data_IF_649424316441
#
_entry.id   IF_649424316441
#
_cell.length_a   1.000
_cell.length_b   1.000
_cell.length_c   1.000
_cell.angle_alpha   90.00
_cell.angle_beta   90.00
_cell.angle_gamma   90.00
#
_symmetry.space_group_name_H-M   'P 1'
#
loop_
_entity.id
_entity.type
_entity.pdbx_description
1 polymer ?
#
# COMPACT_ATOMS: atom_id res chain seq x y z
N UNK A 1 8.97 103.10 105.00
CA UNK A 1 7.98 103.05 106.30
C UNK A 1 7.99 104.25 107.20
N UNK A 2 7.94 105.36 107.51
CA UNK A 2 7.97 106.54 108.04
C UNK A 2 7.78 105.66 109.74
N UNK A 3 8.40 105.27 110.72
CA UNK A 3 7.88 105.37 111.60
C UNK A 3 7.00 106.44 112.52
N UNK A 4 6.48 106.62 112.63
CA UNK A 4 5.21 107.55 113.63
C UNK A 4 6.05 107.34 115.12
N UNK A 5 6.46 109.07 114.87
CA UNK A 5 7.07 108.91 116.81
C UNK A 5 5.82 109.03 117.46
N UNK A 6 5.88 108.50 118.82
CA UNK A 6 4.75 109.00 119.54
C UNK A 6 5.38 110.04 120.88
N UNK A 7 4.28 111.40 120.39
CA UNK A 7 4.21 112.94 120.96
C UNK A 7 4.43 112.70 122.71
N UNK A 8 5.38 113.02 123.96
CA UNK A 8 5.17 113.01 124.70
C UNK A 8 4.71 114.42 125.46
N UNK A 9 3.06 114.17 126.40
CA UNK A 9 3.14 114.84 127.01
C UNK A 9 3.75 115.35 128.50
N UNK A 10 2.81 116.48 129.23
CA UNK A 10 2.94 116.35 130.91
C UNK A 10 2.97 115.25 131.86
N UNK A 11 1.97 114.05 131.26
CA UNK A 11 1.64 113.07 132.12
C UNK A 11 1.87 111.56 131.26
N UNK A 12 2.79 111.67 130.41
CA UNK A 12 2.54 110.61 129.50
C UNK A 12 2.73 110.75 127.91
N UNK A 13 2.43 109.78 126.97
CA UNK A 13 2.16 109.77 126.06
C UNK A 13 0.68 110.43 125.75
N UNK A 14 0.39 111.46 124.75
CA UNK A 14 -0.76 112.17 124.59
C UNK A 14 -1.69 110.99 123.34
N UNK A 15 -2.83 111.17 124.68
CA UNK A 15 -4.34 110.64 123.94
C UNK A 15 -3.87 110.50 122.17
N UNK A 16 -4.02 111.51 122.06
CA UNK A 16 -4.60 111.84 119.91
C UNK A 16 -3.30 111.11 119.72
N UNK A 17 -1.81 110.65 119.48
CA UNK A 17 -1.16 110.49 119.13
C UNK A 17 -1.34 108.81 119.58
N UNK A 18 -1.84 108.65 120.59
CA UNK A 18 -1.77 106.65 120.68
C UNK A 18 -2.60 106.21 119.51
N UNK A 19 -3.96 107.10 119.88
CA UNK A 19 -5.22 107.05 118.62
C UNK A 19 -4.58 106.78 117.35
N UNK A 20 -3.86 107.87 116.99
CA UNK A 20 -3.53 108.12 115.45
C UNK A 20 -2.50 106.58 115.07
N UNK A 21 -1.49 107.15 115.86
CA UNK A 21 -1.28 104.78 115.95
C UNK A 21 -1.68 103.63 115.47
N UNK A 22 -2.92 103.67 116.47
CA UNK A 22 -3.56 102.18 116.67
C UNK A 22 -4.68 102.72 115.23
N UNK A 23 -5.19 103.50 114.67
CA UNK A 23 -5.87 103.49 113.73
C UNK A 23 -5.02 103.62 112.21
N UNK A 24 -3.79 103.73 112.57
CA UNK A 24 -2.38 103.54 111.03
C UNK A 24 -2.32 101.56 111.12
N UNK A 25 -1.90 101.31 112.47
CA UNK A 25 -1.91 99.74 112.55
C UNK A 25 -2.92 99.24 112.11
N UNK A 26 -4.83 99.57 112.57
CA UNK A 26 -5.45 99.04 111.76
C UNK A 26 -5.75 99.38 110.12
N UNK A 27 -5.00 100.15 109.95
CA UNK A 27 -5.64 100.34 108.33
C UNK A 27 -4.32 99.43 107.62
N UNK A 28 -3.33 99.08 108.69
CA UNK A 28 -1.95 98.37 108.31
C UNK A 28 -2.88 96.74 107.95
N UNK A 29 -3.26 96.73 109.27
CA UNK A 29 -3.84 94.91 109.67
C UNK A 29 -4.64 94.99 108.63
N UNK A 30 -5.48 95.90 107.98
CA UNK A 30 -6.61 95.64 106.91
C UNK A 30 -6.41 95.41 105.92
N UNK A 31 -5.12 96.16 105.29
CA UNK A 31 -4.22 96.29 104.15
C UNK A 31 -3.64 94.69 103.64
N UNK A 32 -3.10 94.09 105.11
CA UNK A 32 -2.40 92.92 105.66
C UNK A 32 -3.22 91.76 105.40
N UNK A 33 -4.76 91.74 105.50
CA UNK A 33 -5.79 90.84 105.35
C UNK A 33 -6.18 90.87 103.84
N UNK A 34 -6.92 91.65 103.60
CA UNK A 34 -7.26 92.18 101.94
C UNK A 34 -5.39 91.31 101.16
N UNK A 35 -4.28 91.44 101.42
CA UNK A 35 -3.45 90.99 101.05
C UNK A 35 -3.24 89.41 100.69
N UNK A 36 -3.71 89.40 101.90
CA UNK A 36 -3.93 87.36 102.24
C UNK A 36 -4.45 86.81 101.60
N UNK A 37 -6.02 87.42 101.99
CA UNK A 37 -7.21 87.08 100.92
C UNK A 37 -6.96 86.88 99.26
N UNK A 38 -6.40 88.25 98.69
CA UNK A 38 -5.79 87.90 97.77
C UNK A 38 -5.01 87.02 97.16
N UNK A 39 -3.84 86.68 98.31
CA UNK A 39 -2.97 85.49 97.82
C UNK A 39 -3.62 84.02 98.39
N UNK A 40 -4.59 83.91 99.29
CA UNK A 40 -5.28 82.92 99.32
C UNK A 40 -6.13 82.49 98.11
N UNK A 41 -6.50 83.40 97.83
CA UNK A 41 -7.59 83.45 95.98
C UNK A 41 -6.61 83.14 94.88
N UNK A 42 -5.64 83.52 94.63
CA UNK A 42 -4.54 83.13 93.95
C UNK A 42 -4.10 81.59 94.25
N UNK A 43 -3.52 81.09 95.35
CA UNK A 43 -3.25 79.83 95.57
C UNK A 43 -4.62 78.74 95.15
N UNK A 44 -5.46 78.94 95.19
CA UNK A 44 -7.15 78.30 95.15
C UNK A 44 -6.78 78.15 93.56
N UNK A 45 -6.98 79.28 92.43
CA UNK A 45 -6.96 79.50 91.28
C UNK A 45 -5.68 78.58 91.15
N UNK A 46 -4.81 79.29 91.14
CA UNK A 46 -3.70 78.55 91.03
C UNK A 46 -3.53 76.44 90.69
N UNK A 47 -4.05 76.15 92.34
CA UNK A 47 -4.42 74.69 92.58
C UNK A 47 -5.57 74.38 91.65
N UNK A 48 -6.29 75.01 91.19
CA UNK A 48 -7.55 74.41 90.64
C UNK A 48 -6.69 74.28 88.92
N UNK A 49 -5.94 75.02 88.64
CA UNK A 49 -4.94 75.34 87.28
C UNK A 49 -4.32 73.81 87.15
N UNK A 50 -3.61 73.71 88.50
CA UNK A 50 -2.62 72.23 88.50
C UNK A 50 -3.67 70.79 88.30
N UNK A 51 -4.87 71.01 89.22
CA UNK A 51 -5.39 69.70 89.34
C UNK A 51 -6.25 69.95 87.58
N UNK A 52 -6.44 71.07 87.02
CA UNK A 52 -7.24 70.36 85.64
C UNK A 52 -5.76 70.27 84.82
N UNK A 53 -4.90 70.68 84.74
CA UNK A 53 -3.25 70.63 84.21
C UNK A 53 -3.31 68.59 84.07
N UNK A 54 -3.27 68.53 85.64
CA UNK A 54 -2.70 66.99 85.94
C UNK A 54 -4.21 66.19 84.98
N UNK A 55 -5.29 66.36 85.62
CA UNK A 55 -6.20 65.41 84.59
C UNK A 55 -6.15 65.74 82.93
N UNK A 56 -5.66 66.66 82.49
CA UNK A 56 -5.52 66.62 80.67
C UNK A 56 -4.21 65.75 80.38
N UNK A 57 -3.23 66.09 81.40
CA UNK A 57 -1.88 65.27 81.39
C UNK A 57 -2.21 63.70 81.30
N UNK A 58 -2.79 63.50 82.63
CA UNK A 58 -3.77 61.68 82.55
C UNK A 58 -4.32 61.49 81.32
N UNK A 59 -4.94 62.15 81.27
CA UNK A 59 -6.16 61.73 79.44
C UNK A 59 -5.20 61.41 78.39
N UNK A 60 -4.18 63.11 78.34
CA UNK A 60 -3.14 62.41 76.94
C UNK A 60 -2.56 61.36 77.07
N UNK A 61 -1.88 60.75 78.39
CA UNK A 61 -1.47 59.59 78.77
C UNK A 61 -1.94 58.70 78.37
N UNK A 62 -3.31 58.03 78.39
CA UNK A 62 -4.20 57.32 78.37
C UNK A 62 -4.30 57.22 76.71
N UNK A 63 -4.80 58.33 76.47
CA UNK A 63 -4.81 58.47 74.95
C UNK A 63 -3.46 57.68 73.77
N UNK A 64 -2.34 58.46 74.11
CA UNK A 64 -1.08 57.60 73.94
C UNK A 64 -0.72 56.18 74.15
N UNK A 65 -1.16 55.90 75.17
CA UNK A 65 -1.19 54.91 75.56
C UNK A 65 -2.25 53.62 74.87
N UNK A 66 -3.76 53.74 74.39
CA UNK A 66 -4.20 53.78 73.62
C UNK A 66 -3.54 53.37 72.25
N UNK A 67 -3.14 54.52 71.46
CA UNK A 67 -2.98 55.21 70.12
C UNK A 67 -1.49 53.63 69.99
N UNK A 68 -0.74 53.70 70.82
CA UNK A 68 0.49 52.62 71.51
C UNK A 68 0.08 51.25 71.19
N UNK A 69 -1.27 50.62 71.46
CA UNK A 69 -1.59 49.46 71.39
C UNK A 69 -2.40 49.19 70.26
N UNK A 70 -2.87 50.47 69.38
CA UNK A 70 -3.33 49.97 68.58
C UNK A 70 -2.19 50.26 67.00
N UNK A 71 -1.54 50.49 67.10
CA UNK A 71 -0.04 50.43 66.52
C UNK A 71 0.89 49.35 66.35
N UNK A 72 0.65 48.95 67.69
CA UNK A 72 1.33 47.54 67.78
C UNK A 72 0.40 46.31 67.36
N UNK A 73 -1.04 46.53 67.15
CA UNK A 73 -2.27 45.76 66.79
C UNK A 73 -1.53 45.90 65.21
N UNK A 74 -2.16 46.61 64.91
CA UNK A 74 -1.57 46.94 63.62
C UNK A 74 -0.81 46.40 62.41
N UNK A 75 0.92 46.74 63.54
CA UNK A 75 1.94 46.20 62.98
C UNK A 75 1.76 44.48 62.62
N UNK A 76 1.52 44.15 63.72
CA UNK A 76 1.35 42.48 64.03
C UNK A 76 0.41 42.09 62.86
N UNK A 77 -0.90 42.26 62.44
CA UNK A 77 -1.82 42.18 61.15
C UNK A 77 -1.18 42.60 60.05
N UNK A 78 -0.27 43.77 59.89
CA UNK A 78 0.16 43.89 58.76
C UNK A 78 1.64 43.25 58.48
N UNK A 79 2.30 42.69 59.51
CA UNK A 79 3.44 41.54 59.08
C UNK A 79 2.52 40.13 59.36
N UNK A 80 1.30 39.68 59.57
CA UNK A 80 0.70 38.55 59.43
C UNK A 80 0.48 38.80 57.67
N UNK A 81 -0.25 39.58 57.30
CA UNK A 81 -1.16 39.25 55.95
C UNK A 81 0.38 39.35 54.81
N UNK A 82 1.37 39.86 55.38
CA UNK A 82 2.89 40.35 54.52
C UNK A 82 3.03 38.46 54.64
N UNK A 83 2.76 37.97 55.58
CA UNK A 83 3.14 36.34 55.60
C UNK A 83 2.27 35.35 54.67
N UNK A 84 1.42 36.07 54.85
CA UNK A 84 -0.17 35.58 53.84
C UNK A 84 0.20 36.02 52.27
N UNK A 85 0.67 37.17 51.64
CA UNK A 85 1.29 37.67 50.36
C UNK A 85 2.34 36.29 50.09
N UNK A 86 3.22 36.58 50.71
CA UNK A 86 4.63 35.53 50.51
C UNK A 86 4.31 34.07 50.40
N UNK A 87 3.61 33.64 51.07
CA UNK A 87 2.67 31.87 50.74
C UNK A 87 2.13 32.09 49.50
N UNK A 88 1.56 33.08 49.21
CA UNK A 88 0.06 33.36 47.81
C UNK A 88 1.73 33.03 46.98
N UNK A 89 2.33 34.03 47.06
CA UNK A 89 3.83 34.52 46.01
C UNK A 89 4.05 33.10 45.01
N UNK A 90 4.75 32.41 46.49
CA UNK A 90 5.42 30.92 46.30
C UNK A 90 4.57 29.99 45.71
N UNK A 91 3.16 29.90 46.19
CA UNK A 91 2.36 28.79 45.53
C UNK A 91 2.24 29.43 43.66
N UNK A 92 2.04 30.90 43.36
CA UNK A 92 1.65 30.94 42.30
C UNK A 92 3.25 30.59 41.78
N UNK A 93 4.45 31.18 42.23
CA UNK A 93 5.52 30.77 41.29
C UNK A 93 5.63 29.09 40.78
N UNK A 94 4.98 28.62 42.39
CA UNK A 94 5.63 26.97 41.83
C UNK A 94 4.11 26.63 40.84
N UNK A 95 3.11 26.79 40.98
CA UNK A 95 1.62 26.61 39.66
C UNK A 95 2.50 26.97 38.36
N UNK A 96 3.07 28.31 38.31
CA UNK A 96 3.86 28.90 37.09
C UNK A 96 4.46 27.67 36.65
N UNK A 97 5.54 27.11 37.32
CA UNK A 97 7.01 26.03 36.81
C UNK A 97 5.76 24.86 36.48
N UNK A 98 4.89 24.10 37.30
CA UNK A 98 4.45 23.19 37.26
C UNK A 98 3.79 23.73 35.77
N UNK A 99 2.96 24.36 35.42
CA UNK A 99 2.19 24.58 34.46
C UNK A 99 3.02 24.81 32.88
N UNK A 100 3.81 25.19 33.02
CA UNK A 100 5.48 25.84 32.05
C UNK A 100 5.89 24.40 31.86
N UNK A 101 6.11 23.19 33.22
CA UNK A 101 6.24 21.51 33.16
C UNK A 101 5.26 21.01 31.73
N UNK A 102 4.24 21.30 32.28
CA UNK A 102 3.01 20.36 31.48
C UNK A 102 2.92 20.87 29.81
N UNK A 103 3.66 22.16 30.17
CA UNK A 103 3.19 22.65 28.11
C UNK A 103 4.46 22.22 28.10
N UNK A 104 5.53 21.72 28.26
CA UNK A 104 6.39 21.07 27.67
C UNK A 104 6.01 19.79 27.33
N UNK A 105 5.79 18.82 28.38
CA UNK A 105 4.93 17.64 28.35
C UNK A 105 4.44 16.95 27.16
N UNK A 106 3.19 18.15 27.18
CA UNK A 106 2.21 18.43 25.59
C UNK A 106 2.59 18.55 24.83
N UNK A 107 3.76 19.21 24.29
CA UNK A 107 4.78 19.94 23.03
C UNK A 107 5.25 18.42 22.85
N UNK A 108 5.71 17.65 23.65
CA UNK A 108 6.73 16.16 23.11
C UNK A 108 5.56 15.36 23.01
N UNK A 109 4.59 15.16 23.45
CA UNK A 109 3.40 14.23 23.06
C UNK A 109 2.77 14.88 22.00
N UNK A 110 2.55 16.16 21.59
CA UNK A 110 2.00 16.33 20.03
C UNK A 110 3.25 15.84 19.40
N UNK A 111 4.60 16.20 19.41
CA UNK A 111 5.12 15.54 18.30
C UNK A 111 5.27 14.01 18.65
N UNK A 112 5.04 13.15 19.55
CA UNK A 112 5.16 12.14 19.67
C UNK A 112 3.93 11.66 18.13
N UNK A 113 3.08 12.18 18.92
CA UNK A 113 1.69 11.75 18.10
C UNK A 113 2.01 11.57 16.23
N UNK A 114 2.12 13.44 16.03
CA UNK A 114 2.72 13.75 14.84
C UNK A 114 3.80 12.76 14.32
N UNK A 115 5.25 11.93 14.60
CA UNK A 115 5.38 11.32 14.55
C UNK A 115 4.80 9.82 13.91
N UNK A 116 3.88 9.72 14.88
CA UNK A 116 3.08 8.29 15.18
C UNK A 116 2.02 8.45 13.62
N UNK A 117 1.74 9.58 13.24
CA UNK A 117 0.41 9.63 11.68
C UNK A 117 1.46 9.81 10.96
N UNK A 118 2.27 10.00 10.91
CA UNK A 118 3.40 9.79 9.56
C UNK A 118 3.83 8.75 9.47
N UNK A 119 4.23 8.25 10.33
CA UNK A 119 4.05 6.46 10.12
C UNK A 119 3.04 5.70 9.53
N UNK A 120 1.75 5.78 10.28
CA UNK A 120 0.66 5.21 9.72
C UNK A 120 0.31 5.74 8.63
N UNK A 121 0.59 6.96 7.99
CA UNK A 121 -0.01 7.57 6.71
C UNK A 121 1.61 6.68 5.63
N UNK A 122 2.38 6.46 6.12
CA UNK A 122 3.31 5.97 5.33
C UNK A 122 2.92 4.22 5.29
N UNK A 123 2.47 3.34 6.02
CA UNK A 123 2.29 2.31 6.09
C UNK A 123 1.05 2.35 5.78
N UNK A 124 -0.25 3.29 5.14
CA UNK A 124 -1.16 2.87 4.39
C UNK A 124 -1.16 2.94 2.71
N UNK A 125 0.41 4.00 2.97
CA UNK A 125 0.54 3.81 1.37
C UNK A 125 1.56 2.73 0.88
N UNK A 126 2.31 2.02 1.64
CA UNK A 126 2.71 0.82 1.40
C UNK A 126 1.72 -0.39 0.99
N UNK A 127 0.75 -0.53 1.66
CA UNK A 127 -0.56 -1.49 1.46
C UNK A 127 -1.26 -1.35 0.39
N UNK A 128 -1.24 0.33 -0.07
CA UNK A 128 -2.01 0.89 -1.41
C UNK A 128 -0.90 0.37 -2.56
N UNK A 129 0.28 0.34 -2.14
CA UNK A 129 0.94 -0.44 -3.04
C UNK A 129 0.82 -1.46 -3.21
N UNK A 130 1.56 -2.25 -2.30
CA UNK A 130 1.47 -3.90 -2.58
C UNK A 130 -0.54 -4.30 -3.14
N UNK A 131 -1.20 -3.36 -2.23
CA UNK A 131 -2.81 -4.07 -3.12
C UNK A 131 -2.64 -3.79 -4.49
N UNK A 132 -2.29 -2.91 -4.97
CA UNK A 132 -2.16 -2.49 -6.45
C UNK A 132 -1.38 -3.61 -7.02
N UNK A 133 -0.07 -3.84 -6.77
CA UNK A 133 0.64 -4.90 -7.04
C UNK A 133 0.26 -6.48 -7.25
N UNK A 134 -0.50 -6.94 -6.13
CA UNK A 134 -1.41 -7.73 -6.09
C UNK A 134 -2.46 -7.88 -7.26
N UNK A 135 -3.30 -6.66 -7.61
CA UNK A 135 -4.11 -6.74 -8.70
C UNK A 135 -3.71 -6.60 -10.33
N UNK A 136 -2.34 -6.36 -10.06
CA UNK A 136 -1.88 -6.54 -11.28
C UNK A 136 -0.85 -8.15 -11.70
N UNK A 137 -0.76 -8.20 -10.68
CA UNK A 137 -0.23 -9.85 -10.73
C UNK A 137 -1.53 -10.93 -11.18
N UNK A 138 -2.39 -10.75 -10.37
CA UNK A 138 -3.57 -11.33 -10.30
C UNK A 138 -4.28 -11.13 -11.96
N UNK A 139 -3.67 -10.10 -12.67
CA UNK A 139 -4.60 -9.55 -13.41
C UNK A 139 -3.77 -10.65 -15.01
N UNK A 140 -2.13 -10.47 -14.63
CA UNK A 140 -1.40 -11.08 -15.32
C UNK A 140 -1.36 -12.81 -15.90
N UNK A 141 -1.61 -12.93 -14.68
CA UNK A 141 -1.95 -14.50 -13.93
C UNK A 141 -3.28 -15.29 -14.49
N UNK A 142 -3.98 -13.83 -15.15
CA UNK A 142 -5.63 -14.60 -15.93
C UNK A 142 -4.89 -14.70 -16.96
N UNK A 143 -4.34 -13.39 -17.61
CA UNK A 143 -3.94 -14.08 -19.07
C UNK A 143 -3.22 -14.42 -19.35
N UNK A 144 -1.98 -14.57 -18.59
CA UNK A 144 -1.10 -16.20 -18.29
C UNK A 144 -1.70 -17.50 -19.07
N UNK A 145 -3.02 -17.66 -18.06
CA UNK A 145 -4.02 -18.90 -17.99
C UNK A 145 -4.62 -19.01 -19.14
N UNK A 146 -5.29 -17.58 -19.80
CA UNK A 146 -6.06 -17.80 -20.72
C UNK A 146 -5.49 -18.18 -21.99
N UNK A 147 -4.02 -17.82 -22.11
CA UNK A 147 -3.09 -18.26 -22.95
C UNK A 147 -2.74 -19.70 -23.13
N UNK A 148 -2.29 -20.33 -21.53
CA UNK A 148 -2.03 -21.50 -21.87
C UNK A 148 -2.83 -22.65 -22.08
N UNK A 149 -4.51 -22.25 -22.09
CA UNK A 149 -5.75 -23.01 -22.17
C UNK A 149 -5.86 -22.77 -23.86
N UNK A 150 -5.53 -21.71 -24.57
CA UNK A 150 -5.56 -21.55 -25.96
C UNK A 150 -4.51 -22.48 -26.58
N UNK A 151 -3.40 -22.38 -26.24
CA UNK A 151 -2.30 -23.00 -26.64
C UNK A 151 -2.71 -24.77 -26.69
N UNK A 152 -3.01 -24.88 -25.31
CA UNK A 152 -3.27 -26.35 -25.02
C UNK A 152 -4.65 -27.37 -26.21
N UNK A 153 -5.92 -26.08 -26.33
CA UNK A 153 -6.76 -26.09 -27.29
C UNK A 153 -6.02 -26.21 -29.13
N UNK A 154 -5.38 -25.62 -29.05
CA UNK A 154 -4.53 -25.84 -30.71
C UNK A 154 -3.93 -27.10 -30.58
N UNK A 155 -2.58 -27.26 -29.34
CA UNK A 155 -1.75 -28.39 -29.56
C UNK A 155 -3.07 -29.72 -29.66
N UNK A 156 -4.28 -29.50 -29.17
CA UNK A 156 -5.17 -30.94 -29.30
C UNK A 156 -5.85 -30.92 -30.79
N UNK A 157 -6.31 -29.58 -31.06
CA UNK A 157 -6.32 -29.60 -32.46
C UNK A 157 -5.46 -30.21 -33.70
N UNK A 158 -4.03 -29.53 -33.60
CA UNK A 158 -3.21 -30.09 -34.17
C UNK A 158 -2.85 -31.39 -34.13
N UNK A 159 -2.66 -32.06 -33.16
CA UNK A 159 -3.00 -33.76 -32.68
C UNK A 159 -4.20 -34.56 -33.48
N UNK A 160 -5.37 -33.69 -33.70
CA UNK A 160 -6.40 -34.31 -34.49
C UNK A 160 -6.45 -34.26 -35.66
N UNK A 161 -5.54 -33.17 -35.99
CA UNK A 161 -5.28 -32.80 -37.68
C UNK A 161 -4.42 -33.58 -38.00
N UNK A 162 -3.49 -34.11 -37.58
CA UNK A 162 -2.21 -35.44 -37.36
C UNK A 162 -2.94 -36.92 -37.19
N UNK A 163 -3.50 -37.07 -36.86
CA UNK A 163 -4.70 -38.29 -36.61
C UNK A 163 -4.98 -38.41 -37.89
N UNK A 164 -6.01 -37.62 -37.98
CA UNK A 164 -6.56 -37.50 -39.59
C UNK A 164 -5.96 -37.56 -40.84
N UNK A 165 -4.65 -36.97 -40.88
CA UNK A 165 -3.57 -37.27 -41.84
C UNK A 165 -3.11 -38.24 -42.27
N UNK A 166 -2.74 -38.57 -41.14
CA UNK A 166 -2.12 -40.45 -40.95
C UNK A 166 -2.96 -41.37 -41.64
N UNK A 167 -4.41 -41.29 -41.07
CA UNK A 167 -5.87 -42.21 -41.46
C UNK A 167 -5.82 -41.83 -42.77
N UNK A 168 -5.84 -40.91 -43.70
CA UNK A 168 -6.18 -40.56 -44.65
C UNK A 168 -4.65 -41.04 -45.94
N UNK A 169 -3.37 -40.88 -45.21
CA UNK A 169 -2.68 -41.65 -46.07
C UNK A 169 -2.19 -43.38 -45.43
N UNK A 170 -2.77 -43.45 -44.64
CA UNK A 170 -3.00 -44.96 -44.83
C UNK A 170 -3.89 -45.61 -45.40
N UNK A 171 -4.98 -44.87 -45.58
CA UNK A 171 -6.19 -45.06 -46.66
C UNK A 171 -5.44 -45.36 -48.51
N UNK A 172 -4.75 -44.14 -48.24
CA UNK A 172 -4.45 -43.75 -49.74
C UNK A 172 -3.33 -45.20 -50.25
N UNK A 173 -2.43 -45.64 -49.27
CA UNK A 173 -0.95 -46.51 -49.39
C UNK A 173 -2.20 -47.34 -49.43
N UNK A 174 -3.04 -48.09 -48.75
CA UNK A 174 -4.06 -49.26 -49.25
C UNK A 174 -4.79 -49.48 -50.35
N UNK A 175 -5.44 -48.00 -50.96
CA UNK A 175 -5.54 -48.11 -52.32
C UNK A 175 -4.55 -48.66 -53.35
N UNK A 176 -3.59 -47.53 -53.40
CA UNK A 176 -2.37 -47.56 -54.13
C UNK A 176 -1.83 -49.11 -54.56
N UNK A 177 -2.11 -50.02 -53.38
CA UNK A 177 -1.69 -51.40 -53.35
C UNK A 177 -2.64 -52.21 -53.76
N UNK A 178 -3.94 -51.61 -53.50
CA UNK A 178 -5.28 -52.67 -53.98
C UNK A 178 -4.81 -52.71 -55.56
N UNK A 179 -4.71 -51.56 -56.41
CA UNK A 179 -4.37 -51.29 -57.55
C UNK A 179 -3.44 -51.68 -57.94
N UNK A 180 -2.20 -51.42 -57.31
CA UNK A 180 -1.17 -52.48 -58.06
C UNK A 180 -1.82 -53.61 -57.98
N UNK A 181 -1.99 -54.22 -57.08
CA UNK A 181 -2.47 -55.83 -56.80
C UNK A 181 -3.68 -56.42 -57.65
N UNK A 182 -4.81 -55.60 -58.21
CA UNK A 182 -5.32 -55.58 -59.59
C UNK A 182 -4.71 -55.52 -60.63
N UNK A 183 -3.34 -54.03 -60.61
CA UNK A 183 -2.65 -54.57 -62.03
C UNK A 183 -2.04 -55.74 -62.44
N UNK A 184 -1.31 -56.02 -61.54
CA UNK A 184 -0.67 -57.21 -61.30
C UNK A 184 -1.42 -58.79 -61.51
N UNK A 185 -2.46 -58.63 -61.04
CA UNK A 185 -3.28 -59.78 -61.30
C UNK A 185 -3.90 -59.86 -62.71
N UNK A 186 -4.39 -58.54 -63.19
CA UNK A 186 -4.75 -58.50 -64.77
C UNK A 186 -3.48 -59.44 -66.02
N UNK A 187 -2.47 -58.24 -65.52
CA UNK A 187 -1.06 -58.37 -65.85
C UNK A 187 -0.94 -59.94 -66.22
N UNK A 188 -0.91 -60.86 -64.70
CA UNK A 188 -0.48 -62.46 -65.38
C UNK A 188 -1.90 -62.61 -65.60
N UNK A 189 -2.84 -62.64 -65.67
CA UNK A 189 -4.03 -63.63 -66.44
C UNK A 189 -3.84 -63.02 -67.78
N UNK A 190 -3.55 -61.71 -68.22
CA UNK A 190 -2.93 -61.57 -69.59
C UNK A 190 -1.58 -62.57 -70.26
N UNK A 191 -0.88 -62.55 -69.29
CA UNK A 191 0.16 -63.62 -69.73
C UNK A 191 -0.48 -64.91 -69.56
N UNK A 192 -0.83 -65.38 -68.70
CA UNK A 192 -1.42 -66.85 -69.18
C UNK A 192 -2.24 -66.94 -69.93
N UNK A 193 -2.98 -66.11 -70.86
CA UNK A 193 -4.14 -66.34 -71.43
C UNK A 193 -3.21 -66.52 -73.41
N UNK A 194 -1.76 -65.29 -73.13
CA UNK A 194 -0.86 -65.33 -74.30
C UNK A 194 -0.45 -66.63 -73.92
N UNK A 195 0.01 -67.05 -72.84
CA UNK A 195 0.72 -68.34 -72.91
C UNK A 195 -0.24 -69.73 -73.28
N UNK A 196 -1.31 -69.63 -72.74
CA UNK A 196 -2.86 -70.64 -73.25
C UNK A 196 -2.80 -70.40 -75.23
N UNK A 197 -2.79 -69.17 -75.51
CA UNK A 197 -2.76 -69.22 -76.73
C UNK A 197 -2.00 -69.27 -77.83
N UNK A 198 -0.49 -69.18 -77.48
CA UNK A 198 0.20 -69.64 -77.88
C UNK A 198 1.00 -71.48 -77.51
N UNK A 199 0.42 -71.75 -76.61
CA UNK A 199 0.76 -73.42 -76.55
C UNK A 199 -0.91 -73.96 -77.12
N UNK A 200 -1.77 -73.15 -77.92
CA UNK A 200 -3.20 -73.68 -78.56
C UNK A 200 -2.77 -73.10 -79.96
N UNK A 201 -1.72 -72.60 -80.70
CA UNK A 201 -1.60 -72.32 -82.05
C UNK A 201 -1.55 -73.56 -82.45
N UNK A 202 -1.62 -73.74 -83.85
CA UNK A 202 -1.47 -74.64 -84.60
C UNK A 202 -0.32 -74.60 -85.53
N UNK A 203 0.44 -75.83 -85.37
CA UNK A 203 2.27 -75.73 -86.07
C UNK A 203 1.71 -75.10 -87.60
N UNK A 204 1.69 -74.28 -88.46
CA UNK A 204 2.12 -73.39 -89.08
C UNK A 204 2.92 -74.31 -90.03
N UNK A 205 2.13 -74.86 -91.51
CA UNK A 205 2.64 -75.87 -92.24
C UNK A 205 3.77 -75.14 -93.09
N UNK A 206 4.77 -75.80 -92.57
CA UNK A 206 6.25 -76.10 -93.38
C UNK A 206 5.93 -76.38 -95.06
N UNK A 207 6.62 -75.64 -95.74
CA UNK A 207 6.93 -74.99 -97.10
C UNK A 207 7.11 -73.77 -97.83
N UNK A 208 7.90 -73.13 -98.30
CA UNK A 208 9.26 -73.53 -98.57
C UNK A 208 9.90 -72.22 -98.26
N UNK A 209 11.46 -72.21 -97.61
CA UNK A 209 12.19 -71.10 -97.66
C UNK A 209 13.00 -70.33 -96.33
N UNK A 210 14.21 -70.59 -96.29
CA UNK A 210 15.24 -70.62 -94.95
C UNK A 210 15.02 -69.49 -94.40
N UNK A 211 14.01 -68.47 -94.55
CA UNK A 211 13.66 -67.46 -93.98
C UNK A 211 12.59 -67.03 -92.60
N UNK A 212 11.71 -68.23 -92.86
CA UNK A 212 10.64 -68.30 -91.92
C UNK A 212 10.22 -68.89 -91.00
N UNK A 213 11.84 -69.60 -89.95
CA UNK A 213 11.82 -70.03 -88.74
C UNK A 213 12.88 -69.34 -88.28
N UNK A 214 13.53 -68.40 -89.07
CA UNK A 214 14.46 -67.03 -88.83
C UNK A 214 13.35 -65.83 -88.07
N UNK A 215 12.60 -65.67 -88.64
CA UNK A 215 11.65 -64.80 -89.08
C UNK A 215 10.34 -64.90 -87.98
N UNK A 216 10.10 -66.15 -87.49
CA UNK A 216 9.53 -66.87 -86.58
C UNK A 216 10.07 -66.66 -85.20
N UNK A 217 11.29 -66.81 -85.32
CA UNK A 217 11.97 -66.78 -84.06
C UNK A 217 12.34 -65.58 -83.40
N UNK A 218 12.31 -64.12 -84.89
CA UNK A 218 12.75 -63.12 -84.77
C UNK A 218 11.48 -62.33 -84.09
N UNK A 219 10.31 -62.67 -84.64
CA UNK A 219 9.32 -62.26 -84.30
C UNK A 219 8.64 -62.57 -82.58
N UNK A 220 8.73 -63.89 -82.16
CA UNK A 220 9.05 -64.86 -81.14
C UNK A 220 9.85 -63.66 -80.18
N UNK A 221 11.22 -63.85 -80.32
CA UNK A 221 12.23 -63.27 -79.75
C UNK A 221 12.14 -61.53 -79.54
N UNK A 222 11.62 -60.83 -80.51
CA UNK A 222 11.15 -59.24 -80.48
C UNK A 222 9.90 -59.49 -79.77
N UNK A 223 8.97 -60.27 -79.33
CA UNK A 223 7.52 -60.26 -78.60
C UNK A 223 7.74 -60.83 -77.03
N UNK A 224 9.18 -61.24 -76.94
CA UNK A 224 9.55 -61.87 -75.65
C UNK A 224 10.53 -60.92 -75.18
N UNK A 225 11.25 -60.14 -76.18
CA UNK A 225 11.81 -58.81 -75.48
C UNK A 225 11.25 -57.73 -75.37
N UNK A 226 10.19 -57.57 -75.93
CA UNK A 226 8.94 -56.62 -75.95
C UNK A 226 8.28 -56.80 -74.55
N UNK A 227 7.58 -58.11 -74.40
CA UNK A 227 6.96 -58.62 -73.18
C UNK A 227 8.15 -58.45 -72.32
N UNK A 228 9.46 -58.60 -72.03
CA UNK A 228 10.02 -58.19 -70.96
C UNK A 228 10.68 -57.19 -71.04
N UNK A 229 10.47 -55.79 -71.74
CA UNK A 229 10.62 -54.62 -71.52
C UNK A 229 9.54 -53.86 -71.10
N UNK A 230 8.24 -54.70 -71.18
CA UNK A 230 6.86 -54.01 -70.70
C UNK A 230 7.07 -54.51 -69.37
N UNK A 231 7.54 -55.39 -69.03
CA UNK A 231 7.33 -56.29 -67.63
C UNK A 231 8.37 -55.65 -66.75
N UNK A 232 9.76 -55.38 -67.59
CA UNK A 232 10.34 -54.32 -67.01
C UNK A 232 10.57 -53.06 -66.84
N UNK A 233 9.50 -52.12 -67.48
CA UNK A 233 9.07 -50.99 -67.67
C UNK A 233 8.00 -50.87 -66.12
N UNK A 234 7.14 -51.55 -65.95
CA UNK A 234 5.99 -52.01 -65.33
C UNK A 234 6.28 -51.96 -64.09
N UNK A 235 7.43 -53.02 -63.57
CA UNK A 235 8.35 -53.13 -62.28
C UNK A 235 8.77 -52.13 -62.17
N UNK A 236 9.90 -51.34 -62.85
CA UNK A 236 10.27 -50.23 -62.89
C UNK A 236 9.75 -48.94 -62.20
N UNK A 237 8.61 -48.65 -62.87
CA UNK A 237 7.18 -47.59 -62.19
C UNK A 237 7.14 -48.29 -61.19
N UNK A 238 6.56 -49.14 -60.78
CA UNK A 238 5.71 -49.50 -59.56
C UNK A 238 6.85 -49.54 -58.18
N UNK A 239 8.27 -49.57 -58.84
CA UNK A 239 9.11 -49.65 -57.56
C UNK A 239 9.43 -48.12 -57.36
N UNK A 240 9.53 -47.62 -58.73
CA UNK A 240 9.59 -45.83 -58.49
C UNK A 240 8.08 -45.78 -57.68
N UNK A 241 7.16 -45.61 -57.75
CA UNK A 241 6.12 -44.91 -57.00
C UNK A 241 5.87 -45.90 -55.78
N UNK A 242 6.51 -47.06 -55.20
CA UNK A 242 6.55 -47.81 -53.88
C UNK A 242 7.85 -46.88 -53.00
N UNK A 243 8.94 -46.31 -53.85
CA UNK A 243 10.23 -45.47 -53.17
C UNK A 243 10.08 -44.42 -53.15
N UNK A 244 8.47 -43.74 -53.51
CA UNK A 244 8.01 -42.28 -53.27
C UNK A 244 7.47 -42.42 -52.16
N UNK A 245 5.80 -43.52 -51.88
CA UNK A 245 5.48 -43.71 -50.81
C UNK A 245 6.41 -44.12 -49.52
N UNK A 246 7.73 -44.28 -50.06
CA UNK A 246 8.97 -44.91 -48.45
C UNK A 246 9.39 -43.73 -48.57
N UNK A 247 9.42 -42.78 -49.04
CA UNK A 247 10.36 -41.49 -48.87
C UNK A 247 9.00 -40.23 -48.22
N UNK A 248 7.55 -40.12 -48.30
CA UNK A 248 6.53 -39.43 -47.97
C UNK A 248 6.14 -40.66 -46.62
N UNK A 249 6.30 -41.84 -45.85
CA UNK A 249 5.90 -41.92 -45.13
C UNK A 249 7.19 -41.80 -43.76
N UNK A 250 8.82 -41.89 -44.10
CA UNK A 250 9.56 -41.59 -43.63
C UNK A 250 9.54 -39.98 -42.94
N UNK A 251 9.33 -39.32 -44.12
CA UNK A 251 9.14 -37.77 -43.12
C UNK A 251 7.97 -37.55 -42.40
N UNK A 252 6.62 -38.32 -42.57
CA UNK A 252 6.11 -38.10 -41.59
C UNK A 252 6.45 -38.92 -40.39
N UNK A 253 6.86 -40.15 -40.19
CA UNK A 253 7.56 -40.22 -39.02
C UNK A 253 9.05 -39.51 -38.30
N UNK A 254 9.47 -39.02 -39.07
CA UNK A 254 10.07 -37.79 -38.44
C UNK A 254 9.86 -36.82 -38.20
N UNK A 255 8.81 -36.11 -38.60
CA UNK A 255 7.85 -35.47 -38.08
C UNK A 255 6.87 -35.92 -36.92
N UNK A 256 6.22 -37.35 -36.52
CA UNK A 256 5.83 -37.76 -35.30
C UNK A 256 7.00 -37.80 -34.37
N UNK A 257 8.28 -38.57 -35.02
CA UNK A 257 9.11 -38.54 -33.18
C UNK A 257 9.47 -37.34 -33.19
N UNK A 258 9.71 -35.71 -33.75
CA UNK A 258 9.85 -34.60 -33.89
C UNK A 258 9.09 -33.99 -32.87
N UNK A 259 7.45 -34.26 -33.14
CA UNK A 259 6.75 -34.24 -32.21
C UNK A 259 6.30 -34.75 -31.03
N UNK A 260 6.52 -35.81 -30.74
CA UNK A 260 6.85 -36.81 -29.68
C UNK A 260 7.73 -36.48 -28.48
N UNK A 261 9.18 -35.82 -29.21
CA UNK A 261 10.04 -35.33 -28.80
C UNK A 261 9.98 -33.84 -27.99
N UNK A 262 9.16 -33.28 -29.17
CA UNK A 262 8.44 -32.21 -28.13
C UNK A 262 7.50 -32.41 -26.96
N UNK A 263 6.81 -33.17 -27.07
CA UNK A 263 5.91 -33.35 -26.08
C UNK A 263 6.45 -33.64 -24.75
N UNK A 264 7.39 -34.73 -25.27
CA UNK A 264 8.60 -35.44 -24.00
C UNK A 264 8.86 -34.08 -23.48
N UNK A 265 9.00 -32.64 -23.93
CA UNK A 265 9.65 -31.78 -23.48
C UNK A 265 8.70 -30.94 -22.82
N UNK A 266 7.80 -30.78 -23.15
CA UNK A 266 6.95 -30.66 -22.12
C UNK A 266 5.87 -31.23 -21.06
N UNK A 267 6.36 -32.04 -21.16
CA UNK A 267 5.50 -33.08 -20.25
C UNK A 267 6.42 -33.01 -18.69
N UNK A 268 7.42 -32.36 -18.27
CA UNK A 268 7.35 -32.01 -17.17
C UNK A 268 7.72 -30.77 -17.01
N UNK A 269 7.31 -30.20 -17.44
CA UNK A 269 7.13 -28.72 -17.39
C UNK A 269 5.59 -28.00 -16.86
N UNK A 270 4.64 -28.93 -17.59
CA UNK A 270 2.96 -29.15 -17.38
C UNK A 270 2.79 -30.00 -15.98
N UNK A 271 3.59 -31.04 -15.69
CA UNK A 271 3.94 -31.54 -14.15
C UNK A 271 4.69 -30.29 -13.36
N UNK A 272 5.60 -29.30 -13.45
CA UNK A 272 6.28 -28.92 -12.24
C UNK A 272 4.69 -27.85 -12.31
N UNK A 273 3.64 -26.75 -13.23
CA UNK A 273 3.02 -25.89 -13.07
C UNK A 273 2.03 -26.33 -12.47
N UNK A 274 1.77 -28.00 -12.64
CA UNK A 274 0.42 -28.00 -11.62
C UNK A 274 0.80 -28.42 -10.24
N UNK A 275 1.80 -28.75 -9.78
CA UNK A 275 2.82 -28.87 -8.46
C UNK A 275 3.00 -27.76 -7.73
N UNK A 276 3.11 -26.54 -8.61
CA UNK A 276 3.41 -24.94 -8.08
C UNK A 276 1.75 -24.45 -8.13
N UNK A 277 0.40 -25.04 -8.34
CA UNK A 277 -0.55 -24.39 -8.41
C UNK A 277 -1.13 -25.24 -7.27
N UNK A 278 -1.08 -26.42 -6.77
CA UNK A 278 -1.33 -27.44 -5.71
C UNK A 278 -1.07 -27.25 -4.48
N UNK A 279 0.83 -26.19 -4.56
CA UNK A 279 1.30 -25.48 -3.29
C UNK A 279 0.84 -24.39 -2.87
N UNK A 280 0.63 -23.36 -4.22
CA UNK A 280 -0.28 -22.20 -3.70
C UNK A 280 -1.56 -22.47 -3.39
N UNK A 281 -2.45 -23.38 -3.63
CA UNK A 281 -3.53 -23.18 -2.97
C UNK A 281 -3.46 -23.74 -2.05
N UNK A 282 -2.61 -24.83 -1.27
CA UNK A 282 -2.50 -25.41 -0.37
C UNK A 282 -1.88 -23.97 1.16
N UNK A 283 -1.57 -23.23 0.53
CA UNK A 283 -0.20 -22.17 1.24
C UNK A 283 -1.62 -21.34 1.01
N UNK A 284 -2.24 -21.13 0.11
CA UNK A 284 -3.80 -20.40 0.47
C UNK A 284 -4.73 -20.43 1.74
N UNK A 285 -4.78 -22.11 1.56
CA UNK A 285 -5.85 -22.55 2.91
C UNK A 285 -5.10 -21.99 4.18
N UNK A 286 -3.70 -22.06 4.29
CA UNK A 286 -2.60 -22.41 5.54
C UNK A 286 -2.80 -20.51 6.02
N UNK A 287 -3.36 -19.77 5.16
CA UNK A 287 -3.10 -18.05 5.35
C UNK A 287 -4.30 -18.11 6.80
N UNK A 288 -4.16 -18.19 7.84
CA UNK A 288 -5.05 -17.91 8.93
C UNK A 288 -4.09 -16.98 9.76
N UNK A 289 -4.97 -15.54 10.37
CA UNK A 289 -4.66 -14.37 10.90
C UNK A 289 -3.94 -13.55 10.72
N UNK A 290 -2.52 -13.70 9.94
CA UNK A 290 -1.55 -12.97 9.54
C UNK A 290 -1.41 -12.35 7.99
N UNK A 291 -1.80 -11.28 7.85
CA UNK A 291 -2.23 -10.56 6.92
C UNK A 291 -0.56 -9.91 6.11
N UNK A 292 0.09 -9.45 6.96
CA UNK A 292 1.23 -8.78 6.52
C UNK A 292 2.46 -10.29 6.22
N UNK A 293 2.95 -11.28 7.36
CA UNK A 293 3.62 -12.02 6.99
C UNK A 293 3.11 -13.46 5.66
N UNK A 294 1.42 -12.95 5.38
CA UNK A 294 1.21 -13.87 4.59
C UNK A 294 1.47 -13.52 2.74
N UNK A 295 1.49 -12.25 2.67
CA UNK A 295 1.22 -11.93 0.69
C UNK A 295 2.60 -11.91 0.55
N UNK A 296 4.09 -11.65 1.38
CA UNK A 296 5.25 -11.79 0.26
C UNK A 296 5.20 -12.95 0.23
N UNK A 297 5.07 -14.30 0.48
CA UNK A 297 5.31 -15.83 0.37
C UNK A 297 4.21 -15.75 -1.14
N UNK A 298 3.28 -15.56 -0.85
CA UNK A 298 2.30 -15.27 -1.98
C UNK A 298 2.49 -14.95 -3.33
N UNK A 299 3.33 -13.58 -3.50
CA UNK A 299 3.49 -12.74 -4.00
C UNK A 299 4.62 -13.48 -5.20
N UNK A 300 5.80 -13.86 -4.43
CA UNK A 300 7.31 -14.66 -4.71
C UNK A 300 6.49 -16.19 -5.65
N UNK A 301 5.76 -16.61 -4.58
CA UNK A 301 4.82 -17.70 -5.45
C UNK A 301 4.36 -17.57 -6.69
N UNK A 302 3.41 -16.72 -6.69
CA UNK A 302 2.71 -16.15 -7.87
C UNK A 302 3.91 -15.62 -9.03
N UNK A 303 4.93 -15.19 -8.99
CA UNK A 303 5.88 -14.28 -9.38
C UNK A 303 7.13 -15.89 -10.67
N UNK A 304 7.25 -16.83 -9.34
CA UNK A 304 7.75 -17.63 -9.73
C UNK A 304 6.81 -19.09 -10.94
N UNK A 305 5.81 -18.53 -10.75
CA UNK A 305 4.62 -18.92 -11.17
C UNK A 305 4.57 -18.66 -12.63
N UNK A 306 4.78 -17.14 -12.64
CA UNK A 306 4.52 -16.37 -13.80
C UNK A 306 5.67 -16.59 -14.64
N UNK A 307 6.89 -16.84 -13.88
CA UNK A 307 8.23 -17.05 -14.82
C UNK A 307 8.09 -18.41 -15.71
N UNK A 308 7.90 -19.52 -14.89
CA UNK A 308 7.76 -20.97 -15.37
C UNK A 308 6.75 -21.03 -16.34
N UNK A 309 5.34 -20.08 -16.33
CA UNK A 309 4.43 -20.30 -17.28
C UNK A 309 5.16 -19.14 -18.70
N UNK A 310 5.85 -18.40 -18.24
CA UNK A 310 6.82 -17.63 -19.30
C UNK A 310 7.42 -18.41 -19.97
N UNK A 311 8.48 -18.93 -19.34
CA UNK A 311 9.23 -20.27 -20.09
C UNK A 311 8.72 -21.25 -20.74
N UNK A 312 7.27 -22.29 -20.52
CA UNK A 312 6.55 -22.96 -21.05
C UNK A 312 5.96 -22.29 -22.17
N UNK A 313 5.66 -20.50 -21.99
CA UNK A 313 4.85 -20.65 -23.12
C UNK A 313 6.16 -19.80 -24.69
N UNK A 314 7.47 -19.57 -23.94
CA UNK A 314 8.39 -19.43 -25.18
C UNK A 314 8.91 -20.85 -25.79
N UNK A 315 8.97 -21.81 -25.03
CA UNK A 315 9.27 -23.01 -25.39
C UNK A 315 8.04 -24.25 -26.11
N UNK A 316 6.57 -23.71 -25.85
CA UNK A 316 5.20 -24.23 -26.40
C UNK A 316 5.43 -23.29 -27.69
N UNK A 317 6.60 -22.41 -28.43
CA UNK A 317 6.91 -21.97 -29.57
C UNK A 317 6.58 -23.24 -30.74
N UNK A 318 6.24 -23.59 -31.95
CA UNK A 318 6.01 -24.74 -32.55
C UNK A 318 7.47 -25.27 -33.05
N UNK A 319 7.63 -26.69 -33.20
CA UNK A 319 9.22 -26.84 -34.13
C UNK A 319 8.91 -26.23 -35.54
N UNK A 320 9.52 -25.08 -36.01
CA UNK A 320 9.16 -24.88 -37.90
C UNK A 320 8.74 -25.78 -38.56
N UNK A 321 7.54 -25.86 -39.09
CA UNK A 321 7.56 -26.86 -40.32
C UNK A 321 8.23 -26.14 -40.92
N UNK A 322 9.18 -26.90 -41.96
CA UNK A 322 9.88 -26.83 -43.23
C UNK A 322 8.68 -25.69 -43.84
N UNK A 323 8.74 -25.11 -44.94
CA UNK A 323 8.23 -24.84 -45.86
C UNK A 323 7.90 -25.51 -47.11
N UNK A 324 6.41 -26.66 -46.93
CA UNK A 324 6.52 -27.71 -47.74
C UNK A 324 5.65 -26.50 -49.15
N UNK A 325 6.57 -26.10 -49.75
CA UNK A 325 6.32 -25.49 -51.11
C UNK A 325 5.00 -26.50 -51.76
N UNK A 326 3.73 -26.16 -51.27
CA UNK A 326 3.08 -26.53 -52.16
C UNK A 326 1.27 -25.86 -52.00
N UNK A 327 1.28 -24.88 -53.23
CA UNK A 327 -0.12 -24.58 -53.65
C UNK A 327 -1.15 -25.35 -53.13
N UNK A 328 -1.60 -25.27 -51.98
CA UNK A 328 -3.26 -24.90 -51.26
C UNK A 328 -3.01 -24.20 -50.33
N UNK A 329 -3.07 -23.02 -50.41
CA UNK A 329 -3.87 -22.05 -49.16
C UNK A 329 -5.29 -22.35 -49.12
N UNK A 330 -5.66 -22.37 -48.00
CA UNK A 330 -7.20 -22.43 -48.01
C UNK A 330 -7.48 -20.78 -48.08
N UNK A 331 -8.31 -20.25 -49.37
CA UNK A 331 -8.81 -19.01 -49.44
C UNK A 331 -8.94 -18.44 -48.00
N UNK A 332 -8.63 -17.54 -47.74
CA UNK A 332 -9.26 -16.54 -46.83
C UNK A 332 -10.01 -15.99 -47.13
N UNK A 333 -11.14 -16.66 -46.63
CA UNK A 333 -12.22 -15.51 -47.30
C UNK A 333 -12.37 -14.07 -46.35
N UNK A 334 -11.89 -13.49 -47.00
CA UNK A 334 -12.28 -11.77 -46.16
C UNK A 334 -13.57 -11.60 -46.11
N UNK A 335 -13.88 -11.98 -44.79
CA UNK A 335 -14.96 -11.15 -44.27
C UNK A 335 -14.76 -9.88 -44.39
N UNK A 336 -15.70 -9.43 -45.05
CA UNK A 336 -15.83 -7.95 -45.58
C UNK A 336 -16.44 -7.28 -44.28
N UNK A 337 -15.85 -6.65 -43.44
CA UNK A 337 -16.61 -6.12 -41.70
C UNK A 337 -17.18 -5.09 -42.44
N UNK A 338 -18.42 -4.99 -43.33
CA UNK A 338 -19.07 -3.91 -44.07
C UNK A 338 -20.55 -3.23 -42.73
N UNK A 339 -19.10 -1.85 -42.49
CA UNK A 339 -19.88 -1.17 -41.18
C UNK A 339 -20.73 -0.67 -41.50
N UNK A 340 -22.17 -0.55 -40.53
CA UNK A 340 -23.10 -0.34 -40.46
C UNK A 340 -23.13 0.99 -40.48
N UNK A 341 -23.13 2.05 -41.95
CA UNK A 341 -23.67 3.02 -41.81
C UNK A 341 -24.07 4.10 -40.82
N UNK A 342 -22.76 4.92 -40.34
CA UNK A 342 -23.29 6.33 -39.62
C UNK A 342 -23.39 7.07 -40.33
N UNK A 343 -24.84 7.36 -41.27
CA UNK A 343 -24.87 8.80 -41.58
C UNK A 343 -26.36 8.73 -41.64
N UNK A 344 -27.03 9.49 -40.34
CA UNK A 344 -28.52 9.84 -40.04
C UNK A 344 -28.44 10.36 -38.79
N UNK A 345 -27.77 11.78 -38.46
CA UNK A 345 -27.65 12.43 -37.25
C UNK A 345 -27.05 13.89 -38.03
N UNK A 346 -27.14 14.28 -38.95
CA UNK A 346 -27.11 15.63 -39.46
C UNK A 346 -27.89 16.23 -39.88
N UNK A 347 -28.73 17.19 -39.31
CA UNK A 347 -29.96 17.89 -39.91
C UNK A 347 -31.17 17.97 -39.81
N UNK A 348 -32.17 18.76 -38.63
CA UNK A 348 -32.55 19.92 -38.89
C UNK A 348 -32.81 20.67 -37.08
N UNK A 349 -32.93 21.97 -37.25
CA UNK A 349 -34.06 22.69 -36.52
C UNK A 349 -33.85 23.15 -35.57
N UNK A 350 -33.25 24.02 -34.97
CA UNK A 350 -33.58 25.33 -34.42
C UNK A 350 -34.78 25.33 -34.20
N UNK A 351 -35.76 25.97 -33.68
CA UNK A 351 -36.75 26.87 -33.19
C UNK A 351 -37.25 27.02 -31.81
N UNK A 352 -36.70 27.95 -31.15
CA UNK A 352 -37.55 28.83 -29.98
C UNK A 352 -37.12 28.11 -28.53
#
# INVERSE_FOLDING_TARGET
MQALQLKRGLFGYTPESVRLLLADRDKMFIRAAEQARAAEALVLELRSEVEALTAQFEERQEALRAAEAEATDLRTDRDATRVELDRAAASVAQLTTDVEASRKELADAQELMRVADGQLARQHGDLAVLRQELGSARRDFLIQNQRARSAENRVEELEAELLSATERLEAELVSTRERLEEELRWTSEELDTALAAAASAPPAPAEAGPTAAEELSSVVEAAEQALGRVLDSARVRAEAELREAERARREIREDVERLAAWRERLAPLVRAVRTSIDETQLRAVKVGDGVRDAVDPVTEALQALSDRLAVLSELAGPPAAVDSDSEWAPRVIEIDEQAPDRDGAAARRAWR
#
